data_IF_613550359410
#
_entry.id   IF_613550359410
#
_cell.length_a   1.000
_cell.length_b   1.000
_cell.length_c   1.000
_cell.angle_alpha   90.00
_cell.angle_beta   90.00
_cell.angle_gamma   90.00
#
_symmetry.space_group_name_H-M   'P 1'
#
loop_
_entity.id
_entity.type
_entity.pdbx_description
1 polymer ?
2 polymer ?
3 non-polymer ?
4 water ?
#
loop_
_entity_poly.entity_id
_entity_poly.type
_entity_poly.pdbx_seq_one_letter_code
_entity_poly.pdbx_strand_id
2 'polydeoxyribonucleotide' '(DT)(DT)(DT)(DT)(DT)(DT)(DT)(DT)(DT)(DT)(DT)(DT)(DT)(DT)(DT)(DT)(DT)(DT)(DT)(DG)' ?
#
# COMPACT_ATOMS: atom_id res chain seq x y z
N UNK A 45 -20.80 15.73 -3.32
CA UNK A 45 -19.95 15.84 -2.14
C UNK A 45 -20.49 15.02 -0.96
N UNK A 46 -19.60 14.71 -0.02
CA UNK A 46 -19.94 13.92 1.18
C UNK A 46 -18.88 14.08 2.28
N UNK A 47 -18.77 15.29 2.87
CA UNK A 47 -17.69 15.52 3.84
C UNK A 47 -17.91 14.71 5.12
N UNK A 48 -16.84 14.13 5.66
CA UNK A 48 -16.93 13.28 6.83
C UNK A 48 -17.03 11.79 6.55
N UNK A 49 -17.82 11.43 5.53
CA UNK A 49 -18.11 10.02 5.23
C UNK A 49 -17.21 9.41 4.17
N UNK A 50 -17.69 8.36 3.51
CA UNK A 50 -16.92 7.69 2.47
C UNK A 50 -17.82 6.84 1.58
N UNK A 51 -17.21 6.18 0.61
CA UNK A 51 -17.90 5.16 -0.17
C UNK A 51 -17.84 3.87 0.62
N UNK A 52 -18.79 2.98 0.34
CA UNK A 52 -18.88 1.70 1.02
C UNK A 52 -19.14 0.63 -0.02
N UNK A 53 -18.35 -0.44 -0.01
CA UNK A 53 -18.58 -1.56 -0.95
C UNK A 53 -19.77 -2.44 -0.58
N UNK A 54 -20.09 -3.41 -1.43
CA UNK A 54 -21.28 -4.26 -1.22
C UNK A 54 -21.20 -5.11 0.04
N UNK A 55 -20.01 -5.21 0.63
CA UNK A 55 -19.84 -5.95 1.86
C UNK A 55 -19.99 -5.07 3.11
N UNK A 56 -20.24 -3.78 2.90
CA UNK A 56 -20.41 -2.85 4.01
C UNK A 56 -19.11 -2.17 4.43
N UNK A 57 -18.04 -2.39 3.68
CA UNK A 57 -16.73 -1.88 4.08
C UNK A 57 -16.28 -0.62 3.36
N UNK A 58 -15.74 0.35 4.13
CA UNK A 58 -15.32 1.62 3.53
C UNK A 58 -14.14 1.44 2.62
N UNK A 59 -14.08 2.24 1.57
CA UNK A 59 -12.95 2.20 0.64
C UNK A 59 -12.70 3.57 0.01
N UNK A 60 -11.48 3.78 -0.43
CA UNK A 60 -11.10 5.00 -1.13
C UNK A 60 -10.46 4.56 -2.44
N UNK A 61 -10.80 5.25 -3.52
CA UNK A 61 -10.28 4.91 -4.84
C UNK A 61 -8.86 5.43 -5.04
N UNK A 62 -8.01 4.61 -5.65
CA UNK A 62 -6.68 5.12 -6.01
C UNK A 62 -6.42 5.11 -7.51
N UNK A 63 -7.21 4.32 -8.25
CA UNK A 63 -7.31 4.49 -9.70
C UNK A 63 -8.71 4.06 -10.01
N UNK A 64 -9.10 4.12 -11.29
CA UNK A 64 -10.42 3.65 -11.70
C UNK A 64 -10.69 2.20 -11.29
N UNK A 65 -9.63 1.38 -11.23
CA UNK A 65 -9.80 -0.04 -10.94
C UNK A 65 -9.19 -0.50 -9.60
N UNK A 66 -8.59 0.43 -8.87
CA UNK A 66 -7.89 0.07 -7.64
C UNK A 66 -8.44 0.81 -6.43
N UNK A 67 -8.54 0.09 -5.31
CA UNK A 67 -9.09 0.63 -4.07
C UNK A 67 -8.13 0.38 -2.92
N UNK A 68 -8.18 1.27 -1.93
CA UNK A 68 -7.67 0.96 -0.61
C UNK A 68 -8.92 0.90 0.26
N UNK A 69 -9.00 -0.11 1.13
CA UNK A 69 -10.19 -0.23 1.96
C UNK A 69 -9.88 -0.95 3.25
N UNK A 70 -10.79 -0.86 4.21
CA UNK A 70 -10.57 -1.52 5.49
C UNK A 70 -11.61 -2.59 5.68
N UNK A 71 -11.16 -3.79 5.99
CA UNK A 71 -12.04 -4.93 6.15
C UNK A 71 -11.72 -5.68 7.46
N UNK A 72 -12.74 -6.24 8.11
CA UNK A 72 -12.52 -7.08 9.28
C UNK A 72 -12.71 -8.54 8.88
N UNK A 73 -11.70 -9.37 9.14
CA UNK A 73 -11.73 -10.77 8.73
C UNK A 73 -11.06 -11.64 9.79
N UNK A 74 -11.79 -12.65 10.28
CA UNK A 74 -11.38 -13.44 11.44
C UNK A 74 -11.01 -12.52 12.59
N UNK A 75 -11.87 -11.53 12.82
CA UNK A 75 -11.78 -10.62 13.96
C UNK A 75 -10.53 -9.75 14.00
N UNK A 76 -9.83 -9.65 12.88
CA UNK A 76 -8.82 -8.61 12.77
C UNK A 76 -9.05 -7.72 11.56
N UNK A 77 -8.59 -6.48 11.69
CA UNK A 77 -8.74 -5.48 10.64
C UNK A 77 -7.59 -5.56 9.67
N UNK A 78 -7.91 -5.40 8.39
CA UNK A 78 -6.91 -5.43 7.35
C UNK A 78 -7.06 -4.19 6.50
N UNK A 79 -5.93 -3.63 6.10
CA UNK A 79 -5.91 -2.53 5.14
C UNK A 79 -5.59 -3.15 3.80
N UNK A 80 -6.61 -3.24 2.95
CA UNK A 80 -6.47 -3.91 1.66
C UNK A 80 -6.21 -2.93 0.51
N UNK A 81 -5.12 -3.14 -0.23
CA UNK A 81 -4.81 -2.35 -1.40
C UNK A 81 -4.91 -3.31 -2.58
N UNK A 82 -5.95 -3.17 -3.40
CA UNK A 82 -6.26 -4.25 -4.34
C UNK A 82 -6.91 -3.79 -5.63
N UNK A 83 -6.68 -4.57 -6.69
CA UNK A 83 -7.39 -4.43 -7.95
C UNK A 83 -8.80 -4.99 -7.82
N UNK A 84 -9.78 -4.30 -8.40
CA UNK A 84 -11.16 -4.79 -8.42
C UNK A 84 -11.61 -4.97 -9.86
N UNK A 85 -12.51 -5.91 -10.09
CA UNK A 85 -13.07 -6.13 -11.41
C UNK A 85 -14.59 -6.17 -11.37
N UNK A 86 -15.22 -5.86 -12.49
CA UNK A 86 -16.68 -5.86 -12.54
C UNK A 86 -17.20 -7.17 -13.14
N UNK A 87 -18.09 -7.81 -12.41
CA UNK A 87 -18.71 -9.05 -12.87
C UNK A 87 -20.09 -9.21 -12.25
N UNK A 88 -21.10 -9.48 -13.09
CA UNK A 88 -22.46 -9.63 -12.62
C UNK A 88 -22.98 -8.42 -11.87
N UNK A 89 -22.79 -7.23 -12.45
CA UNK A 89 -23.29 -5.99 -11.86
C UNK A 89 -22.70 -5.64 -10.51
N UNK A 90 -21.57 -6.25 -10.18
CA UNK A 90 -20.93 -6.03 -8.89
C UNK A 90 -19.41 -5.86 -9.07
N UNK A 91 -18.77 -5.10 -8.19
CA UNK A 91 -17.32 -4.96 -8.22
C UNK A 91 -16.78 -5.97 -7.23
N UNK A 92 -15.83 -6.78 -7.69
CA UNK A 92 -15.29 -7.86 -6.87
C UNK A 92 -13.79 -7.68 -6.71
N UNK A 93 -13.24 -8.15 -5.58
CA UNK A 93 -11.80 -8.05 -5.32
C UNK A 93 -11.05 -8.98 -6.26
N UNK A 94 -9.97 -8.48 -6.86
CA UNK A 94 -9.19 -9.25 -7.79
C UNK A 94 -7.99 -9.86 -7.10
N UNK A 95 -7.15 -10.56 -7.86
CA UNK A 95 -6.10 -11.32 -7.19
C UNK A 95 -4.81 -10.51 -7.04
N UNK A 96 -4.70 -9.40 -7.77
CA UNK A 96 -3.57 -8.51 -7.58
C UNK A 96 -3.86 -7.55 -6.44
N UNK A 97 -3.10 -7.67 -5.35
CA UNK A 97 -3.24 -6.75 -4.24
C UNK A 97 -2.63 -7.34 -2.99
N UNK A 98 -2.76 -6.65 -1.87
CA UNK A 98 -2.22 -7.18 -0.64
C UNK A 98 -3.02 -6.65 0.54
N UNK A 99 -3.13 -7.48 1.58
CA UNK A 99 -3.85 -7.09 2.79
C UNK A 99 -2.87 -6.88 3.94
N UNK A 100 -2.76 -5.64 4.41
CA UNK A 100 -1.81 -5.35 5.50
C UNK A 100 -2.50 -5.47 6.87
N UNK A 101 -1.82 -6.08 7.84
CA UNK A 101 -2.26 -5.97 9.22
C UNK A 101 -2.10 -4.51 9.63
N UNK A 102 -2.75 -4.13 10.73
CA UNK A 102 -2.61 -2.77 11.24
C UNK A 102 -1.14 -2.42 11.58
N UNK A 103 -0.39 -3.39 12.10
CA UNK A 103 1.04 -3.18 12.37
C UNK A 103 1.82 -3.00 11.08
N UNK A 104 1.48 -3.80 10.08
CA UNK A 104 2.16 -3.68 8.79
C UNK A 104 1.91 -2.30 8.20
N UNK A 105 0.66 -1.87 8.29
CA UNK A 105 0.25 -0.54 7.82
C UNK A 105 0.95 0.55 8.59
N UNK A 106 1.00 0.41 9.91
CA UNK A 106 1.73 1.37 10.75
C UNK A 106 3.21 1.45 10.36
N UNK A 107 3.82 0.30 10.07
CA UNK A 107 5.20 0.29 9.60
C UNK A 107 5.31 0.98 8.24
N UNK A 108 4.27 0.84 7.41
CA UNK A 108 4.27 1.52 6.13
C UNK A 108 4.26 3.04 6.35
N UNK A 109 3.46 3.52 7.30
CA UNK A 109 3.38 4.95 7.55
C UNK A 109 4.74 5.51 7.95
N UNK A 110 5.51 4.71 8.70
CA UNK A 110 6.82 5.12 9.21
C UNK A 110 7.82 5.33 8.06
N UNK A 111 7.57 4.66 6.95
CA UNK A 111 8.48 4.68 5.80
C UNK A 111 8.16 5.82 4.83
N UNK A 112 6.94 6.35 4.91
CA UNK A 112 6.48 7.35 3.95
C UNK A 112 7.42 8.54 3.70
N UNK A 113 7.91 9.19 4.77
CA UNK A 113 8.84 10.30 4.50
C UNK A 113 10.04 9.88 3.64
N UNK A 114 10.65 8.72 3.91
CA UNK A 114 11.81 8.31 3.10
C UNK A 114 11.39 7.98 1.65
N UNK A 115 10.28 7.27 1.51
CA UNK A 115 9.72 6.96 0.20
C UNK A 115 9.51 8.24 -0.61
N UNK A 116 8.92 9.24 0.04
CA UNK A 116 8.67 10.52 -0.63
C UNK A 116 9.99 11.15 -1.09
N UNK A 117 10.98 11.21 -0.20
CA UNK A 117 12.26 11.78 -0.58
C UNK A 117 12.85 11.06 -1.80
N UNK A 118 12.79 9.73 -1.81
CA UNK A 118 13.27 8.99 -2.98
C UNK A 118 12.52 9.37 -4.27
N UNK A 119 11.19 9.42 -4.22
CA UNK A 119 10.40 9.78 -5.40
C UNK A 119 10.75 11.17 -5.93
N UNK A 120 10.89 12.14 -5.03
CA UNK A 120 11.30 13.50 -5.42
C UNK A 120 12.68 13.50 -6.07
N UNK A 121 13.57 12.66 -5.54
CA UNK A 121 14.91 12.51 -6.12
C UNK A 121 14.81 12.05 -7.57
N UNK A 122 13.77 11.29 -7.86
CA UNK A 122 13.55 10.75 -9.20
C UNK A 122 12.67 11.68 -10.04
N UNK A 123 12.40 12.88 -9.53
CA UNK A 123 11.75 13.92 -10.31
C UNK A 123 10.24 14.05 -10.16
N UNK A 124 9.68 13.44 -9.12
CA UNK A 124 8.22 13.51 -8.93
C UNK A 124 7.85 14.56 -7.88
N UNK A 125 6.68 15.18 -8.04
CA UNK A 125 6.20 16.14 -7.05
C UNK A 125 5.32 15.48 -5.98
N UNK A 126 5.94 15.12 -4.86
CA UNK A 126 5.19 14.61 -3.71
C UNK A 126 5.12 15.71 -2.65
N UNK A 127 3.92 15.93 -2.11
CA UNK A 127 3.69 17.01 -1.16
C UNK A 127 3.26 16.50 0.22
N UNK B 45 19.08 1.28 15.10
CA UNK B 45 18.01 1.82 14.25
C UNK B 45 18.57 2.66 13.11
N UNK B 46 17.76 2.83 12.07
CA UNK B 46 18.15 3.62 10.91
C UNK B 46 16.99 4.53 10.44
N UNK B 47 16.58 5.48 11.30
CA UNK B 47 15.43 6.35 11.01
C UNK B 47 15.70 7.33 9.86
N UNK B 48 14.82 7.34 8.86
CA UNK B 48 15.01 8.21 7.71
C UNK B 48 15.82 7.54 6.62
N UNK B 49 16.51 6.45 6.98
CA UNK B 49 17.29 5.70 6.00
C UNK B 49 16.47 4.63 5.29
N UNK B 50 17.16 3.70 4.64
CA UNK B 50 16.44 2.65 3.93
C UNK B 50 17.34 1.44 3.81
N UNK B 51 16.86 0.45 3.10
CA UNK B 51 17.74 -0.63 2.71
C UNK B 51 17.83 -0.60 1.20
N UNK B 52 18.83 -1.29 0.67
CA UNK B 52 18.96 -1.43 -0.77
C UNK B 52 19.20 -2.90 -1.09
N UNK B 53 18.56 -3.40 -2.15
CA UNK B 53 18.82 -4.78 -2.58
C UNK B 53 19.97 -4.83 -3.59
N UNK B 54 20.36 -6.05 -3.98
CA UNK B 54 21.45 -6.25 -4.92
C UNK B 54 21.23 -5.56 -6.27
N UNK B 55 19.96 -5.34 -6.61
CA UNK B 55 19.62 -4.65 -7.85
C UNK B 55 19.84 -3.13 -7.76
N UNK B 56 20.13 -2.63 -6.55
CA UNK B 56 20.37 -1.22 -6.36
C UNK B 56 19.10 -0.46 -6.04
N UNK B 57 18.02 -1.19 -5.79
CA UNK B 57 16.73 -0.58 -5.53
C UNK B 57 16.41 -0.46 -4.04
N UNK B 58 15.87 0.70 -3.63
CA UNK B 58 15.62 0.97 -2.21
C UNK B 58 14.38 0.21 -1.68
N UNK B 59 14.42 -0.19 -0.41
CA UNK B 59 13.23 -0.77 0.22
C UNK B 59 13.21 -0.59 1.75
N UNK B 60 12.02 -0.73 2.32
CA UNK B 60 11.77 -0.54 3.75
C UNK B 60 10.93 -1.73 4.23
N UNK B 61 11.32 -2.35 5.34
CA UNK B 61 10.61 -3.55 5.80
C UNK B 61 9.34 -3.12 6.53
N UNK B 62 8.25 -3.83 6.27
CA UNK B 62 7.02 -3.54 7.01
C UNK B 62 6.56 -4.78 7.77
N UNK B 63 7.32 -5.85 7.57
CA UNK B 63 7.19 -7.07 8.36
C UNK B 63 8.38 -7.97 8.05
N UNK B 64 8.38 -9.16 8.63
CA UNK B 64 9.51 -10.08 8.50
C UNK B 64 9.80 -10.42 7.03
N UNK B 65 8.74 -10.65 6.25
CA UNK B 65 8.87 -10.95 4.83
C UNK B 65 8.14 -9.99 3.88
N UNK B 66 7.63 -8.86 4.40
CA UNK B 66 6.97 -7.90 3.51
C UNK B 66 7.78 -6.61 3.36
N UNK B 67 7.82 -6.10 2.14
CA UNK B 67 8.55 -4.87 1.84
C UNK B 67 7.72 -3.89 1.03
N UNK B 68 8.03 -2.61 1.16
CA UNK B 68 7.54 -1.62 0.20
C UNK B 68 8.78 -1.08 -0.53
N UNK B 69 8.86 -1.25 -1.83
CA UNK B 69 10.09 -0.83 -2.51
C UNK B 69 9.81 0.09 -3.67
N UNK B 70 10.85 0.75 -4.17
CA UNK B 70 10.72 1.57 -5.38
C UNK B 70 11.65 1.03 -6.46
N UNK B 71 11.13 0.85 -7.67
CA UNK B 71 11.98 0.44 -8.80
C UNK B 71 11.45 0.97 -10.12
N UNK B 72 12.31 0.94 -11.16
CA UNK B 72 11.92 1.47 -12.45
C UNK B 72 11.61 0.35 -13.45
N UNK B 73 10.45 0.43 -14.11
CA UNK B 73 10.05 -0.55 -15.09
C UNK B 73 9.37 0.22 -16.22
N UNK B 74 9.76 -0.07 -17.47
CA UNK B 74 9.28 0.67 -18.64
C UNK B 74 9.46 2.17 -18.45
N UNK B 75 10.58 2.56 -17.84
CA UNK B 75 10.89 3.98 -17.59
C UNK B 75 9.85 4.70 -16.73
N UNK B 76 9.14 3.95 -15.90
CA UNK B 76 8.24 4.53 -14.90
C UNK B 76 8.69 4.06 -13.53
N UNK B 77 8.43 4.88 -12.51
CA UNK B 77 8.65 4.44 -11.13
C UNK B 77 7.43 3.76 -10.55
N UNK B 78 7.65 2.63 -9.88
CA UNK B 78 6.60 1.87 -9.21
C UNK B 78 6.90 1.69 -7.73
N UNK B 79 5.88 1.88 -6.90
CA UNK B 79 5.99 1.61 -5.46
C UNK B 79 5.33 0.27 -5.19
N UNK B 80 6.14 -0.77 -5.00
CA UNK B 80 5.62 -2.11 -4.76
C UNK B 80 5.55 -2.42 -3.27
N UNK B 81 4.38 -2.90 -2.85
CA UNK B 81 4.15 -3.36 -1.48
C UNK B 81 3.88 -4.84 -1.66
N UNK B 82 4.80 -5.69 -1.19
CA UNK B 82 4.82 -7.06 -1.73
C UNK B 82 5.46 -8.02 -0.75
N UNK B 83 4.97 -9.25 -0.78
CA UNK B 83 5.53 -10.36 0.01
C UNK B 83 6.81 -10.89 -0.67
N UNK B 84 7.84 -11.18 0.13
CA UNK B 84 9.09 -11.75 -0.39
C UNK B 84 9.32 -13.17 0.14
N UNK B 85 10.05 -13.98 -0.63
CA UNK B 85 10.28 -15.37 -0.27
C UNK B 85 11.73 -15.78 -0.51
N UNK B 86 12.19 -16.83 0.15
CA UNK B 86 13.57 -17.26 0.01
C UNK B 86 13.76 -18.27 -1.10
N UNK B 87 14.93 -18.20 -1.74
CA UNK B 87 15.28 -19.12 -2.81
C UNK B 87 16.77 -19.02 -3.03
N UNK B 88 17.48 -20.12 -2.78
CA UNK B 88 18.91 -20.15 -3.00
C UNK B 88 19.68 -19.16 -2.16
N UNK B 89 19.17 -18.87 -0.97
CA UNK B 89 19.80 -17.90 -0.09
C UNK B 89 19.57 -16.48 -0.56
N UNK B 90 18.53 -16.29 -1.38
CA UNK B 90 18.18 -14.96 -1.85
C UNK B 90 16.71 -14.69 -1.55
N UNK B 91 16.41 -13.43 -1.22
CA UNK B 91 15.04 -12.99 -1.07
C UNK B 91 14.54 -12.50 -2.41
N UNK B 92 13.42 -13.05 -2.87
CA UNK B 92 12.86 -12.73 -4.17
C UNK B 92 11.42 -12.25 -4.04
N UNK B 93 11.02 -11.32 -4.94
CA UNK B 93 9.65 -10.78 -5.01
C UNK B 93 8.63 -11.89 -5.29
N UNK B 94 7.59 -11.96 -4.48
CA UNK B 94 6.58 -13.00 -4.66
C UNK B 94 5.33 -12.55 -5.39
N UNK B 95 4.34 -13.45 -5.48
CA UNK B 95 3.13 -13.19 -6.26
C UNK B 95 2.12 -12.30 -5.57
N UNK B 96 2.11 -12.33 -4.24
CA UNK B 96 1.17 -11.53 -3.45
C UNK B 96 1.72 -10.13 -3.22
N UNK B 97 0.99 -9.14 -3.73
CA UNK B 97 1.40 -7.75 -3.55
C UNK B 97 0.83 -6.94 -4.67
N UNK B 98 1.23 -5.67 -4.74
CA UNK B 98 0.76 -4.78 -5.77
C UNK B 98 1.79 -3.68 -6.06
N UNK B 99 1.90 -3.27 -7.33
CA UNK B 99 2.79 -2.20 -7.73
C UNK B 99 1.99 -0.96 -8.11
N UNK B 100 2.17 0.11 -7.34
CA UNK B 100 1.44 1.36 -7.56
C UNK B 100 2.26 2.29 -8.45
N UNK B 101 1.58 2.95 -9.41
CA UNK B 101 2.20 4.09 -10.08
C UNK B 101 2.34 5.21 -9.07
N UNK B 102 3.09 6.25 -9.42
CA UNK B 102 3.27 7.37 -8.51
C UNK B 102 1.93 8.06 -8.25
N UNK B 103 1.15 8.31 -9.30
CA UNK B 103 -0.19 8.88 -9.14
C UNK B 103 -1.03 8.05 -8.15
N UNK B 104 -0.97 6.73 -8.25
CA UNK B 104 -1.75 5.88 -7.34
C UNK B 104 -1.20 5.98 -5.91
N UNK B 105 0.10 6.08 -5.78
CA UNK B 105 0.70 6.22 -4.46
C UNK B 105 0.20 7.53 -3.81
N UNK B 106 0.21 8.62 -4.58
CA UNK B 106 -0.21 9.91 -4.03
C UNK B 106 -1.71 9.90 -3.69
N UNK B 107 -2.49 9.19 -4.48
CA UNK B 107 -3.91 9.04 -4.16
C UNK B 107 -4.07 8.33 -2.80
N UNK B 108 -3.23 7.33 -2.58
CA UNK B 108 -3.22 6.60 -1.32
C UNK B 108 -2.81 7.55 -0.18
N UNK B 109 -1.83 8.41 -0.46
CA UNK B 109 -1.40 9.41 0.52
C UNK B 109 -2.58 10.27 0.96
N UNK B 110 -3.40 10.68 0.01
CA UNK B 110 -4.54 11.54 0.31
C UNK B 110 -5.59 10.86 1.21
N UNK B 111 -5.73 9.53 1.06
CA UNK B 111 -6.69 8.75 1.85
C UNK B 111 -6.25 8.42 3.28
N UNK B 112 -4.97 8.56 3.56
CA UNK B 112 -4.43 8.21 4.87
C UNK B 112 -5.15 8.80 6.09
N UNK B 113 -5.53 10.09 6.05
CA UNK B 113 -6.18 10.58 7.27
C UNK B 113 -7.51 9.86 7.49
N UNK B 114 -8.30 9.67 6.43
CA UNK B 114 -9.57 8.95 6.53
C UNK B 114 -9.38 7.47 6.92
N UNK B 115 -8.36 6.81 6.37
CA UNK B 115 -8.02 5.46 6.80
C UNK B 115 -7.65 5.45 8.28
N UNK B 116 -6.83 6.40 8.69
CA UNK B 116 -6.39 6.44 10.07
C UNK B 116 -7.58 6.63 10.99
N UNK B 117 -8.44 7.56 10.62
CA UNK B 117 -9.64 7.87 11.41
C UNK B 117 -10.56 6.66 11.56
N UNK B 118 -10.73 5.90 10.48
CA UNK B 118 -11.53 4.67 10.54
C UNK B 118 -10.90 3.64 11.49
N UNK B 119 -9.60 3.41 11.34
CA UNK B 119 -8.90 2.48 12.23
C UNK B 119 -9.03 2.90 13.69
N UNK B 120 -8.83 4.19 13.99
CA UNK B 120 -9.03 4.67 15.36
C UNK B 120 -10.45 4.40 15.82
N UNK B 121 -11.42 4.52 14.92
CA UNK B 121 -12.81 4.25 15.29
C UNK B 121 -13.00 2.77 15.61
N UNK B 122 -12.22 1.91 14.96
CA UNK B 122 -12.24 0.49 15.27
C UNK B 122 -11.30 0.13 16.43
N UNK B 123 -10.83 1.14 17.17
CA UNK B 123 -10.05 0.90 18.37
C UNK B 123 -8.54 0.69 18.24
N UNK B 124 -7.94 1.11 17.12
CA UNK B 124 -6.49 1.04 17.01
C UNK B 124 -5.82 2.39 17.25
N UNK B 125 -4.55 2.38 17.63
CA UNK B 125 -3.82 3.62 17.92
C UNK B 125 -2.82 3.99 16.82
N UNK B 126 -3.12 5.06 16.09
CA UNK B 126 -2.27 5.49 14.97
C UNK B 126 -1.51 6.78 15.31
#
# INVERSE_FOLDING_TARGET
MSHHHHHHSMDMTSKKRARDEEAQSGGSEAETKPAPVKKAKSKASNPGGSQVDAEGNPFWEISDKRRVGISQFKKMDFINIREYYEAGGEMKPGKKGIGLTVDQYTAFLKAIPAINAELRSRGHDITDDSDGGGAPVVAKPEGNAKKSTKKQEKKANIEATSDEGSGSD
MSHHHHHHSMDMTSKKRARDEEAQSGGSEAETKPAPVKKAKSKASNPGGSQVDAEGNPFWEISDKRRVGISQFKKMDFINIREYYEAGGEMKPGKKGIGLTVDQYTAFLKAIPAINAELRSRGHDITDDSDGGGAPVVAKPEGNAKKSTKKQEKKANIEATSDEGSGSD
#
